data_IF_436252307318
#
_entry.id   IF_436252307318
#
_cell.length_a   1.000
_cell.length_b   1.000
_cell.length_c   1.000
_cell.angle_alpha   90.00
_cell.angle_beta   90.00
_cell.angle_gamma   90.00
#
_symmetry.space_group_name_H-M   'P 1'
#
loop_
_entity.id
_entity.type
_entity.pdbx_description
1 polymer ?
#
# COMPACT_ATOMS: atom_id res chain seq x y z
N UNK A 1 16.64 9.03 6.01
CA UNK A 1 16.44 7.90 6.47
C UNK A 1 15.71 6.77 6.40
N UNK A 2 15.55 5.42 6.31
CA UNK A 2 15.02 4.25 5.78
C UNK A 2 13.63 3.65 6.29
N UNK A 3 12.92 4.01 6.01
CA UNK A 3 12.00 3.22 6.80
C UNK A 3 11.69 1.64 6.22
N UNK A 4 11.36 0.67 7.49
CA UNK A 4 11.52 -0.41 6.86
C UNK A 4 9.69 -0.97 6.20
N UNK A 5 9.79 -1.45 5.43
CA UNK A 5 8.31 -1.75 5.14
C UNK A 5 8.19 -3.34 5.61
N UNK A 6 7.10 -3.18 6.14
CA UNK A 6 6.05 -5.00 6.74
C UNK A 6 5.00 -4.92 5.63
N UNK A 7 5.18 -6.07 5.49
CA UNK A 7 3.60 -6.23 4.34
C UNK A 7 2.95 -7.62 5.27
N UNK A 8 1.71 -7.14 5.45
CA UNK A 8 0.43 -7.79 5.95
C UNK A 8 -0.24 -8.95 5.49
N UNK A 9 -0.42 -10.20 5.52
CA UNK A 9 -0.82 -11.37 4.76
C UNK A 9 -1.94 -10.73 3.35
N UNK A 10 -2.70 -9.91 4.12
CA UNK A 10 -3.74 -9.75 3.37
C UNK A 10 -3.46 -9.09 1.37
N UNK A 11 -2.31 -7.85 1.97
CA UNK A 11 -1.50 -7.65 0.86
C UNK A 11 -0.55 -8.10 -0.04
N UNK A 12 0.14 -9.27 0.55
CA UNK A 12 0.91 -9.85 0.40
C UNK A 12 0.34 -11.14 -1.11
N UNK A 13 -0.77 -11.43 -0.07
CA UNK A 13 -1.49 -12.35 -0.84
C UNK A 13 -2.26 -12.05 -2.38
N UNK A 14 -2.38 -10.38 -2.12
CA UNK A 14 -3.37 -10.46 -3.80
C UNK A 14 -1.90 -9.66 -4.64
N UNK A 15 -0.55 -9.15 -3.87
CA UNK A 15 0.52 -8.39 -4.76
C UNK A 15 1.23 -9.83 -5.34
N UNK A 16 1.22 -11.09 -4.97
CA UNK A 16 1.70 -12.56 -5.21
C UNK A 16 0.79 -12.94 -6.74
N UNK A 17 0.09 -12.47 -6.14
CA UNK A 17 -1.41 -13.40 -7.69
C UNK A 17 -1.26 -12.10 -9.01
N UNK A 18 -0.18 -11.41 -8.94
CA UNK A 18 -0.50 -10.37 -10.12
C UNK A 18 0.64 -10.87 -11.03
N UNK A 19 0.51 -10.67 -12.63
CA UNK A 19 1.68 -10.69 -13.35
C UNK A 19 2.81 -10.37 -12.74
N UNK A 20 4.11 -10.47 -13.11
CA UNK A 20 5.75 -10.30 -12.43
C UNK A 20 5.50 -8.91 -12.79
N UNK A 21 5.28 -8.31 -14.13
CA UNK A 21 5.57 -6.99 -14.35
C UNK A 21 4.51 -6.00 -13.33
N UNK A 22 3.39 -6.37 -13.34
CA UNK A 22 2.54 -5.52 -12.03
C UNK A 22 2.94 -5.82 -10.79
N UNK A 23 3.74 -7.01 -9.88
CA UNK A 23 3.96 -7.37 -8.94
C UNK A 23 5.32 -5.84 -8.88
N UNK A 24 6.22 -5.81 -10.02
CA UNK A 24 7.14 -4.66 -9.78
C UNK A 24 6.99 -3.79 -9.91
N UNK A 25 5.69 -2.99 -10.69
CA UNK A 25 5.42 -2.01 -10.37
C UNK A 25 4.69 -1.62 -9.05
N UNK A 26 4.27 -2.15 -8.77
CA UNK A 26 3.29 -2.22 -7.20
C UNK A 26 4.56 -2.27 -6.14
N UNK A 27 5.68 -2.95 -6.06
CA UNK A 27 6.96 -3.01 -4.93
C UNK A 27 7.77 -1.97 -5.67
N UNK A 28 7.78 -0.92 -6.92
CA UNK A 28 8.93 0.27 -7.01
C UNK A 28 8.00 1.41 -6.28
N UNK A 29 7.21 1.10 -6.22
CA UNK A 29 5.45 2.54 -5.54
C UNK A 29 5.72 2.40 -4.34
N UNK A 30 5.47 1.11 -3.68
CA UNK A 30 5.58 0.95 -2.32
C UNK A 30 7.21 1.36 -1.55
N UNK A 31 8.03 1.34 -2.58
CA UNK A 31 9.60 1.80 -1.73
C UNK A 31 9.52 2.93 -2.13
N UNK A 32 8.82 3.75 -2.40
CA UNK A 32 8.92 5.22 -2.47
C UNK A 32 8.26 5.76 -1.23
N UNK A 33 7.65 4.99 -0.52
CA UNK A 33 6.81 5.71 0.41
C UNK A 33 7.77 5.63 1.47
N UNK A 34 7.32 6.61 2.66
CA UNK A 34 6.13 7.60 2.64
C UNK A 34 6.30 9.03 1.59
N UNK A 35 7.56 9.34 1.28
CA UNK A 35 7.48 10.25 0.03
C UNK A 35 6.99 10.43 -0.51
N UNK A 36 7.24 9.62 -1.22
CA UNK A 36 6.41 9.68 -3.18
C UNK A 36 5.39 8.73 -3.40
N UNK A 37 4.61 8.85 -4.53
CA UNK A 37 3.29 8.21 -4.80
C UNK A 37 2.11 9.13 -5.23
N UNK A 38 0.96 8.43 -5.35
CA UNK A 38 -0.16 8.62 -5.29
C UNK A 38 -0.76 8.67 -4.06
N UNK A 39 -0.74 9.34 -3.12
CA UNK A 39 -1.25 9.36 -1.91
C UNK A 39 -2.17 10.05 -1.59
N UNK A 40 -3.29 9.09 -0.87
CA UNK A 40 -4.26 10.38 0.00
C UNK A 40 -4.93 9.36 1.04
N UNK A 41 -5.50 10.24 2.19
CA UNK A 41 -5.74 10.08 3.33
C UNK A 41 -7.36 8.76 3.17
N UNK A 42 -7.29 7.93 3.63
CA UNK A 42 -8.70 7.21 3.69
C UNK A 42 -9.77 8.39 4.53
N UNK A 43 -10.38 8.57 4.11
CA UNK A 43 -12.02 8.99 4.52
C UNK A 43 -12.37 7.79 5.72
N UNK A 44 -12.85 8.91 6.78
CA UNK A 44 -13.50 7.60 8.16
C UNK A 44 -12.15 6.81 8.43
N UNK A 45 -11.19 6.80 8.21
CA UNK A 45 -9.81 5.77 8.62
C UNK A 45 -8.91 6.57 9.04
N UNK A 46 -8.90 6.71 10.46
CA UNK A 46 -7.75 7.41 11.07
C UNK A 46 -6.44 6.78 10.90
N UNK A 47 -5.35 7.45 10.45
CA UNK A 47 -4.17 6.83 10.26
C UNK A 47 -3.55 5.53 8.68
N UNK A 48 -4.98 5.63 8.05
CA UNK A 48 -4.99 4.60 7.24
C UNK A 48 -4.91 5.69 5.58
N UNK A 49 -4.18 5.31 4.89
CA UNK A 49 -3.59 6.21 3.60
C UNK A 49 -3.71 5.00 2.59
N UNK A 50 -4.08 5.71 1.30
CA UNK A 50 -4.04 4.38 0.07
C UNK A 50 -2.62 5.43 -0.69
N UNK A 51 -2.17 4.45 -1.18
CA UNK A 51 -1.62 4.64 -2.66
C UNK A 51 -1.97 4.16 -3.97
N UNK A 52 -2.05 4.84 -4.73
CA UNK A 52 -2.59 4.07 -6.24
C UNK A 52 -1.53 4.05 -7.13
N UNK A 53 -1.55 2.69 -7.76
CA UNK A 53 -0.49 2.11 -8.87
C UNK A 53 -1.77 1.67 -10.07
N UNK A 54 -1.83 2.62 -10.56
CA UNK A 54 -2.72 2.16 -12.10
C UNK A 54 -4.05 2.13 -11.36
N UNK A 55 -4.53 0.91 -11.68
CA UNK A 55 -6.08 0.22 -11.17
C UNK A 55 -6.04 0.09 -9.99
N UNK A 56 -4.72 -0.40 -9.31
CA UNK A 56 -4.50 -1.09 -8.32
C UNK A 56 -4.31 -0.12 -6.63
N UNK A 57 -4.84 -0.39 -5.71
CA UNK A 57 -5.28 0.35 -4.88
C UNK A 57 -4.20 -0.51 -3.14
N UNK A 58 -3.58 0.60 -2.94
CA UNK A 58 -2.32 0.05 -1.65
C UNK A 58 -3.05 0.38 -0.35
N UNK A 59 -3.75 -0.16 0.78
CA UNK A 59 -3.87 0.55 2.04
C UNK A 59 -2.36 -0.04 2.98
N UNK A 60 -2.14 1.21 3.40
CA UNK A 60 -0.76 1.17 4.41
C UNK A 60 -0.97 2.24 5.35
N UNK A 61 -0.55 2.50 6.23
CA UNK A 61 0.00 3.34 7.80
C UNK A 61 1.51 3.55 8.06
N UNK A 62 1.90 4.69 8.50
CA UNK A 62 3.31 4.66 8.43
C UNK A 62 3.35 5.16 10.36
N UNK A 63 4.07 4.69 10.59
CA UNK A 63 4.78 4.90 11.87
C UNK A 63 5.88 5.53 12.20
N UNK A 64 5.87 7.07 12.30
CA UNK A 64 6.99 7.82 12.57
C UNK A 64 7.98 7.78 13.44
N UNK A 65 7.81 7.17 14.54
CA UNK A 65 8.33 6.88 15.39
C UNK A 65 9.82 5.57 15.46
N UNK A 66 9.00 4.18 14.70
CA UNK A 66 9.53 3.46 14.21
C UNK A 66 10.03 3.77 12.89
N UNK A 67 9.86 4.14 12.19
CA UNK A 67 10.33 4.36 11.02
C UNK A 67 9.73 3.38 10.04
N UNK A 68 8.53 2.83 9.92
CA UNK A 68 7.41 1.66 9.87
C UNK A 68 6.69 1.85 8.68
N UNK A 69 6.79 1.47 7.60
CA UNK A 69 5.43 2.01 6.58
C UNK A 69 4.60 -0.06 6.37
N UNK A 70 3.59 0.11 7.32
CA UNK A 70 2.81 -0.77 6.88
C UNK A 70 1.99 -1.28 5.84
N UNK A 71 2.42 -2.28 5.20
CA UNK A 71 0.79 -2.24 3.61
C UNK A 71 -0.01 -3.20 4.24
N UNK A 72 -0.79 -3.20 5.12
CA UNK A 72 -2.40 -3.56 4.97
C UNK A 72 -3.25 -4.36 4.27
N UNK A 73 -3.38 -3.62 3.44
CA UNK A 73 -4.16 -4.43 2.10
C UNK A 73 -3.82 -4.15 1.03
N UNK A 74 -4.34 -4.72 -0.24
CA UNK A 74 -4.24 -4.19 -1.84
C UNK A 74 -5.30 -4.56 -2.77
N UNK A 75 -5.65 -4.63 -3.15
CA UNK A 75 -6.84 -4.94 -4.35
C UNK A 75 -6.89 -4.13 -5.61
N UNK A 76 -7.82 -4.47 -6.24
CA UNK A 76 -8.45 -3.62 -7.67
C UNK A 76 -9.36 -2.37 -7.17
N UNK A 77 -9.58 -1.20 -7.79
CA UNK A 77 -9.81 -0.45 -6.85
C UNK A 77 -11.36 -0.25 -6.87
N UNK A 78 -12.50 -1.49 -7.24
CA UNK A 78 -13.46 -0.82 -6.44
C UNK A 78 -13.51 -2.33 -5.27
N UNK A 79 -12.73 -3.20 -5.20
CA UNK A 79 -12.62 -4.24 -4.17
C UNK A 79 -12.00 -3.76 -3.04
N UNK A 80 -10.79 -3.31 -3.04
CA UNK A 80 -10.35 -2.62 -1.64
C UNK A 80 -11.39 -1.72 -0.80
N UNK A 81 -11.74 -0.49 -1.64
CA UNK A 81 -12.83 0.05 -0.97
C UNK A 81 -13.99 -0.19 -0.64
N UNK A 82 -14.37 -1.48 -1.06
CA UNK A 82 -15.51 -2.11 -0.16
C UNK A 82 -15.78 -2.79 1.53
N UNK A 83 -14.31 -3.07 1.53
CA UNK A 83 -13.87 -3.23 2.74
C UNK A 83 -13.38 -1.91 4.36
N UNK A 84 -13.39 -0.89 3.36
CA UNK A 84 -13.08 0.16 4.15
C UNK A 84 -13.60 1.87 3.75
#
# INVERSE_FOLDING_TARGET
MSYTILYEKPALKFIKKQPKEQQRRILEAVHGLPDSGDIKQLKGHTGLLRLRVGSYRIIYSVDNGQLIVRIIDAGNRGQVYNRY
#
